data_IF_707797313191
#
_entry.id   IF_707797313191
#
_cell.length_a   1.000
_cell.length_b   1.000
_cell.length_c   1.000
_cell.angle_alpha   90.00
_cell.angle_beta   90.00
_cell.angle_gamma   90.00
#
_symmetry.space_group_name_H-M   'P 1'
#
loop_
_entity.id
_entity.type
_entity.pdbx_description
1 polymer ?
#
# COMPACT_ATOMS: atom_id res chain seq x y z
N UNK A 1 -13.40 6.27 -2.82
CA UNK A 1 -12.65 4.74 -2.80
C UNK A 1 -10.68 5.95 -3.23
N UNK A 2 -11.00 6.18 -4.23
CA UNK A 2 -9.60 6.82 -4.22
C UNK A 2 -9.41 8.08 -3.83
N UNK A 3 -9.99 8.46 -3.47
CA UNK A 3 -10.13 10.26 -2.79
C UNK A 3 -10.22 10.09 -0.90
N UNK A 4 -9.89 8.63 -0.54
CA UNK A 4 -9.89 8.74 0.60
C UNK A 4 -8.69 8.19 1.53
N UNK A 5 -7.85 9.11 2.50
CA UNK A 5 -7.06 8.77 2.69
C UNK A 5 -6.46 8.89 4.22
N UNK A 6 -5.42 8.40 5.13
CA UNK A 6 -4.26 7.73 4.17
C UNK A 6 -4.57 6.51 3.05
N UNK A 7 -3.56 6.28 2.52
CA UNK A 7 -3.59 5.12 1.69
C UNK A 7 -1.98 4.12 1.30
N UNK A 8 -2.30 3.18 1.10
CA UNK A 8 -1.00 2.44 0.71
C UNK A 8 -1.10 2.05 -0.90
N UNK A 9 -0.28 2.62 -1.00
CA UNK A 9 -0.13 2.86 -2.54
C UNK A 9 1.08 1.47 -3.31
N UNK A 10 0.30 0.32 -3.94
CA UNK A 10 1.04 -0.47 -3.93
C UNK A 10 1.81 -0.24 -5.39
N UNK A 11 3.26 -0.34 -5.60
CA UNK A 11 3.72 0.07 -6.73
C UNK A 11 4.87 -1.24 -7.28
N UNK A 12 4.95 -1.86 -8.50
CA UNK A 12 6.02 -2.95 -8.31
C UNK A 12 6.16 -3.85 -7.38
N UNK A 13 5.26 -4.34 -6.17
CA UNK A 13 5.30 -5.12 -5.55
C UNK A 13 6.32 -4.58 -4.45
N UNK A 14 6.43 -2.92 -4.30
CA UNK A 14 6.56 -2.39 -3.26
C UNK A 14 5.62 -1.20 -2.41
N UNK A 15 5.49 -1.12 -1.13
CA UNK A 15 4.65 -0.05 -0.27
C UNK A 15 5.08 1.08 -0.07
N UNK A 16 4.61 2.28 -0.63
CA UNK A 16 4.51 3.72 -0.72
C UNK A 16 2.97 4.07 0.31
N UNK A 17 3.11 5.19 1.30
CA UNK A 17 2.30 6.18 1.82
C UNK A 17 1.70 7.07 2.05
N UNK A 18 0.62 7.39 0.92
CA UNK A 18 0.27 8.56 0.76
C UNK A 18 -0.99 9.27 1.95
N UNK A 19 -0.10 10.33 2.37
CA UNK A 19 -1.37 10.89 3.30
C UNK A 19 -2.12 11.68 2.74
N UNK A 20 -1.72 12.62 1.11
CA UNK A 20 -2.38 13.43 0.70
C UNK A 20 -2.41 13.17 -0.71
N UNK A 21 -3.19 13.43 -1.58
CA UNK A 21 -3.28 13.46 -3.24
C UNK A 21 -2.13 13.83 -3.70
N UNK A 22 -1.15 14.94 -3.50
CA UNK A 22 0.23 15.56 -3.69
C UNK A 22 0.94 14.44 -3.60
N UNK A 23 0.79 13.63 -2.40
CA UNK A 23 1.93 12.16 -2.25
C UNK A 23 1.50 12.01 -3.16
N UNK A 24 0.82 11.01 -3.49
CA UNK A 24 0.26 10.15 -4.13
C UNK A 24 0.88 10.34 -5.53
N UNK A 25 0.60 11.12 -6.15
CA UNK A 25 0.65 11.80 -7.60
C UNK A 25 2.35 11.74 -7.79
N UNK A 26 3.19 12.40 -6.25
CA UNK A 26 4.40 11.90 -6.08
C UNK A 26 5.36 10.83 -6.28
N UNK A 27 4.75 9.99 -5.51
CA UNK A 27 4.88 8.53 -5.66
C UNK A 27 5.02 7.84 -7.26
N UNK A 28 3.58 8.48 -8.00
CA UNK A 28 3.60 8.10 -9.22
C UNK A 28 4.39 8.44 -10.54
N UNK A 29 5.36 9.34 -10.19
CA UNK A 29 5.76 10.30 -11.20
C UNK A 29 6.68 9.53 -11.50
N UNK A 30 7.67 8.48 -10.57
CA UNK A 30 8.28 7.89 -10.89
C UNK A 30 8.27 6.34 -11.89
N UNK A 31 6.77 5.97 -11.86
CA UNK A 31 6.43 5.18 -12.38
C UNK A 31 6.25 5.55 -13.98
N UNK A 32 6.52 4.27 -14.79
CA UNK A 32 6.71 4.50 -16.52
C UNK A 32 4.93 3.89 -16.68
N UNK A 33 4.62 4.35 -17.63
CA UNK A 33 2.73 5.02 -18.04
C UNK A 33 2.36 3.62 -18.25
N UNK A 34 3.30 2.59 -18.83
CA UNK A 34 2.40 0.98 -18.65
C UNK A 34 2.36 0.35 -17.74
N UNK A 35 2.89 0.98 -16.59
CA UNK A 35 3.31 -0.06 -15.57
C UNK A 35 2.07 0.43 -14.37
N UNK A 36 1.71 1.96 -14.99
CA UNK A 36 0.76 2.36 -13.82
C UNK A 36 -0.88 1.65 -13.88
N UNK A 37 -1.01 0.34 -14.63
CA UNK A 37 -1.80 -0.57 -14.54
C UNK A 37 -2.14 -1.59 -13.53
N UNK A 38 -0.49 -1.42 -13.17
CA UNK A 38 -0.30 -2.22 -11.76
C UNK A 38 -0.21 -2.56 -10.65
N UNK A 39 -0.44 -0.68 -10.45
CA UNK A 39 -0.67 0.31 -9.41
C UNK A 39 -1.72 -0.32 -8.83
N UNK A 40 -1.79 -0.14 -7.40
CA UNK A 40 -3.07 -0.81 -6.41
C UNK A 40 -3.05 -0.05 -5.56
N UNK A 41 -3.93 0.64 -5.10
CA UNK A 41 -4.76 1.59 -4.12
C UNK A 41 -5.28 0.48 -3.24
N UNK A 42 -4.92 0.64 -1.73
CA UNK A 42 -5.88 -0.06 -0.39
C UNK A 42 -5.68 0.99 0.28
N UNK A 43 -7.32 1.88 0.75
CA UNK A 43 -7.89 2.44 1.44
C UNK A 43 -7.99 1.49 2.65
N UNK A 44 -8.09 2.54 4.51
CA UNK A 44 -8.31 2.25 5.21
C UNK A 44 -9.59 1.21 5.38
N UNK A 45 -10.82 1.39 4.96
CA UNK A 45 -11.95 0.25 4.44
C UNK A 45 -11.65 -0.82 4.51
N UNK A 46 -10.08 -1.24 3.69
CA UNK A 46 -10.03 -2.54 3.24
C UNK A 46 -10.75 -2.89 1.41
N UNK A 47 -10.70 -1.70 0.67
CA UNK A 47 -11.05 -1.91 -0.76
C UNK A 47 -9.91 -1.29 -1.14
N UNK A 48 -9.74 -2.50 -2.24
CA UNK A 48 -8.77 -2.67 -3.11
C UNK A 48 -8.63 -2.14 -4.67
N UNK A 49 -8.04 -1.05 -5.79
CA UNK A 49 -8.68 -0.63 -6.62
C UNK A 49 -7.18 0.02 -7.02
N UNK A 50 -7.74 -0.07 -8.57
CA UNK A 50 -6.57 0.68 -9.84
C UNK A 50 -7.08 2.09 -9.72
N UNK A 51 -5.81 2.75 -10.19
CA UNK A 51 -5.83 4.21 -10.32
C UNK A 51 -7.60 4.85 -10.94
N UNK A 52 -7.66 3.55 -11.81
CA UNK A 52 -9.14 4.21 -12.62
C UNK A 52 -9.88 3.89 -11.91
N UNK A 53 -9.94 4.19 -10.06
CA UNK A 53 -11.18 3.73 -9.13
C UNK A 53 -11.54 2.52 -9.70
N UNK A 54 -11.03 1.19 -10.38
CA UNK A 54 -11.91 0.09 -10.99
C UNK A 54 -11.25 -0.77 -9.87
N UNK A 55 -12.18 -1.93 -8.94
CA UNK A 55 -12.16 -2.49 -8.51
C UNK A 55 -10.71 -3.54 -8.68
N UNK A 56 -9.55 -3.88 -7.49
CA UNK A 56 -9.21 -4.86 -7.49
C UNK A 56 -9.14 -5.81 -6.64
N UNK A 57 -8.33 -7.61 -7.32
CA UNK A 57 -8.50 -8.97 -6.15
C UNK A 57 -7.92 -8.25 -5.06
N UNK A 58 -8.16 -8.38 -4.07
CA UNK A 58 -7.28 -8.14 -2.46
C UNK A 58 -6.30 -9.09 -2.80
N UNK A 59 -4.78 -8.17 -2.12
CA UNK A 59 -3.81 -9.26 -1.57
C UNK A 59 -4.26 -9.92 -0.58
N UNK A 60 -3.66 -11.41 -0.48
CA UNK A 60 -3.26 -12.37 0.31
C UNK A 60 -3.12 -11.53 1.77
N UNK A 61 -3.14 -12.17 3.07
CA UNK A 61 -2.65 -11.82 4.47
C UNK A 61 -1.35 -11.75 4.10
N UNK A 62 -0.68 -12.71 3.91
CA UNK A 62 0.67 -13.29 3.46
C UNK A 62 1.10 -11.79 2.75
N UNK A 63 0.86 -11.53 1.62
CA UNK A 63 1.72 -10.71 0.27
C UNK A 63 1.51 -9.38 1.33
N UNK A 64 0.19 -9.03 2.12
CA UNK A 64 -0.37 -7.36 2.59
C UNK A 64 1.45 -7.21 3.86
N UNK A 65 1.40 -8.67 4.43
CA UNK A 65 2.50 -8.32 5.01
C UNK A 65 3.95 -8.60 5.44
N UNK A 66 4.48 -8.81 3.99
CA UNK A 66 5.64 -8.79 3.42
C UNK A 66 5.74 -7.53 2.81
N UNK A 67 4.88 -6.92 2.02
CA UNK A 67 4.70 -5.24 1.93
C UNK A 67 4.68 -4.41 3.09
N UNK A 68 4.19 -4.74 4.13
CA UNK A 68 4.25 -3.82 5.37
C UNK A 68 5.44 -3.45 5.89
N UNK A 69 5.76 -4.88 6.03
CA UNK A 69 7.40 -5.12 6.65
C UNK A 69 8.30 -5.03 5.80
N UNK A 70 8.15 -5.15 4.64
CA UNK A 70 9.42 -4.24 3.92
C UNK A 70 9.73 -2.97 4.27
N UNK A 71 8.79 -2.59 3.73
CA UNK A 71 8.23 -0.84 4.20
C UNK A 71 9.13 -0.56 5.41
N UNK A 72 8.71 -0.85 6.52
CA UNK A 72 8.92 -1.30 7.75
C UNK A 72 10.32 -0.83 8.09
N UNK A 73 10.97 -1.90 7.35
CA UNK A 73 12.22 -2.36 7.29
C UNK A 73 12.96 -1.20 6.84
N UNK A 74 12.48 -0.59 5.39
CA UNK A 74 13.49 0.38 4.82
C UNK A 74 13.34 1.62 5.67
N UNK A 75 12.26 2.01 6.37
CA UNK A 75 12.15 2.92 7.25
C UNK A 75 13.04 2.59 8.85
N UNK A 76 13.53 2.31 8.59
CA UNK A 76 14.69 1.43 9.94
C UNK A 76 14.11 0.46 10.58
N UNK A 77 12.43 0.28 11.02
CA UNK A 77 12.33 -0.52 12.05
C UNK A 77 12.86 -1.92 11.85
N UNK A 78 13.03 -2.59 12.66
CA UNK A 78 13.80 -3.87 13.18
C UNK A 78 12.82 -4.46 14.25
N UNK A 79 13.20 -6.27 13.89
CA UNK A 79 12.62 -7.11 14.61
C UNK A 79 10.77 -7.67 14.30
N UNK A 80 10.74 -7.35 12.47
CA UNK A 80 9.40 -7.87 12.19
C UNK A 80 9.10 -8.84 11.99
N UNK A 81 10.23 -10.52 12.16
CA UNK A 81 10.30 -11.45 11.70
C UNK A 81 9.41 -12.56 12.04
N UNK A 82 8.46 -11.66 13.31
CA UNK A 82 6.95 -12.32 13.88
C UNK A 82 5.85 -11.90 12.73
N UNK A 83 5.91 -10.84 11.84
CA UNK A 83 4.93 -10.75 11.48
C UNK A 83 4.49 -11.12 10.31
N UNK A 84 4.02 -12.76 9.83
CA UNK A 84 4.01 -13.15 8.70
C UNK A 84 2.45 -13.45 8.09
N UNK A 85 1.64 -12.89 8.18
CA UNK A 85 0.32 -12.31 8.35
C UNK A 85 -0.23 -11.25 8.59
N UNK A 86 -1.52 -9.99 7.69
CA UNK A 86 -1.38 -9.06 8.62
C UNK A 86 -3.13 -9.01 7.65
N UNK A 87 -4.10 -8.60 8.69
CA UNK A 87 -5.33 -7.83 8.14
C UNK A 87 -5.38 -6.74 7.48
N UNK A 88 -6.07 -5.90 7.04
CA UNK A 88 -5.70 -4.68 6.52
C UNK A 88 -5.81 -3.40 7.59
N UNK A 89 -6.76 -3.84 8.30
CA UNK A 89 -7.17 -3.26 9.78
C UNK A 89 -5.30 -2.96 10.81
N UNK A 90 -4.60 -4.40 10.70
CA UNK A 90 -3.79 -4.30 11.20
C UNK A 90 -2.19 -3.85 10.57
N UNK A 91 -2.47 -3.73 9.47
CA UNK A 91 -1.85 -3.06 8.37
C UNK A 91 -1.50 -1.47 8.90
N UNK A 92 -2.97 -1.04 8.55
CA UNK A 92 -2.87 0.44 8.72
C UNK A 92 -2.69 0.91 10.81
N UNK A 93 -2.68 0.18 11.60
CA UNK A 93 -2.79 0.24 12.90
C UNK A 93 -0.55 0.36 13.16
N UNK A 94 -0.55 -0.62 12.34
CA UNK A 94 1.42 -1.06 12.31
C UNK A 94 1.74 0.40 11.99
N UNK A 95 1.28 0.67 10.85
CA UNK A 95 2.06 2.06 9.84
C UNK A 95 1.55 3.11 10.67
N UNK A 96 0.95 3.31 11.87
CA UNK A 96 0.46 4.15 12.55
C UNK A 96 -0.89 5.41 11.96
N UNK A 97 -1.51 4.40 10.52
CA UNK A 97 -2.40 5.63 9.96
C UNK A 97 -3.89 5.16 10.04
#
# INVERSE_FOLDING_TARGET
>A
MLNQFPQLVIIYNELEIAHTPQERDEHLHSVTTSDLTDVVILNKRGEYCTLKNAPREPLSAEQLAVLVTSYLLNEGHCCLSKITTLTVEQAFNILEL
#
